data_IF_213467169564
#
_entry.id   IF_213467169564
#
_cell.length_a   1.000
_cell.length_b   1.000
_cell.length_c   1.000
_cell.angle_alpha   90.00
_cell.angle_beta   90.00
_cell.angle_gamma   90.00
#
_symmetry.space_group_name_H-M   'P 1'
#
loop_
_entity.id
_entity.type
_entity.pdbx_description
1 polymer ?
#
# COMPACT_ATOMS: atom_id res chain seq x y z
N UNK A 1 -20.20 8.94 -10.57
CA UNK A 1 -18.69 9.49 -10.15
C UNK A 1 -18.80 10.62 -10.50
N UNK A 2 -17.89 11.45 -9.22
CA UNK A 2 -18.01 12.57 -8.90
C UNK A 2 -17.09 13.32 -10.25
N UNK A 3 -16.04 12.48 -10.66
CA UNK A 3 -15.03 13.12 -11.70
C UNK A 3 -15.43 12.96 -12.84
N UNK A 4 -16.49 12.50 -12.69
CA UNK A 4 -16.96 12.76 -14.29
C UNK A 4 -16.26 11.33 -15.18
N UNK A 5 -16.53 10.79 -14.41
CA UNK A 5 -15.72 8.93 -15.00
C UNK A 5 -17.26 8.03 -15.75
N UNK A 6 -17.43 7.80 -16.86
CA UNK A 6 -18.58 7.46 -17.47
C UNK A 6 -18.92 5.86 -17.50
N UNK A 7 -17.75 4.90 -17.23
CA UNK A 7 -18.04 3.63 -16.89
C UNK A 7 -18.23 3.37 -15.63
N UNK A 8 -18.78 2.51 -15.26
CA UNK A 8 -19.27 1.98 -13.97
C UNK A 8 -18.88 0.15 -13.73
N UNK A 9 -19.21 -0.71 -14.98
CA UNK A 9 -19.18 -1.65 -14.82
C UNK A 9 -17.67 -2.15 -13.80
N UNK A 10 -16.50 -1.68 -13.49
CA UNK A 10 -16.00 -1.92 -13.13
C UNK A 10 -16.56 -2.35 -11.32
N UNK A 11 -17.58 -1.76 -10.78
CA UNK A 11 -18.24 -1.63 -9.49
C UNK A 11 -19.05 -3.02 -9.13
N UNK A 12 -18.87 -3.73 -10.47
CA UNK A 12 -20.14 -4.86 -10.15
C UNK A 12 -18.81 -6.18 -10.02
N UNK A 13 -17.69 -6.15 -10.12
CA UNK A 13 -17.28 -7.51 -10.06
C UNK A 13 -16.90 -7.57 -8.62
N UNK A 14 -16.29 -9.10 -8.21
CA UNK A 14 -16.69 -9.35 -7.15
C UNK A 14 -15.36 -10.58 -6.62
N UNK A 15 -14.17 -10.65 -6.25
CA UNK A 15 -13.12 -11.81 -6.37
C UNK A 15 -14.01 -12.62 -5.50
N UNK A 16 -13.59 -14.54 -6.18
CA UNK A 16 -14.13 -15.38 -5.86
C UNK A 16 -12.76 -16.24 -5.89
N UNK A 17 -12.21 -16.37 -4.74
CA UNK A 17 -11.07 -17.67 -4.29
C UNK A 17 -11.72 -19.29 -4.99
N UNK A 18 -11.11 -20.07 -5.56
CA UNK A 18 -10.80 -21.44 -5.77
C UNK A 18 -11.99 -22.11 -4.44
N UNK A 19 -12.45 -22.50 -4.47
CA UNK A 19 -12.74 -23.91 -3.59
C UNK A 19 -13.49 -23.25 -2.05
N UNK A 20 -13.68 -22.47 -2.07
CA UNK A 20 -14.47 -21.43 -0.76
C UNK A 20 -14.90 -20.13 -1.05
N UNK A 21 -15.63 -19.47 -0.50
CA UNK A 21 -16.48 -18.06 -0.39
C UNK A 21 -16.15 -16.89 0.76
N UNK A 22 -15.72 -15.78 -0.06
CA UNK A 22 -15.15 -14.80 0.69
C UNK A 22 -16.65 -13.87 0.78
N UNK A 23 -17.28 -13.64 2.29
CA UNK A 23 -18.39 -12.81 2.41
C UNK A 23 -18.13 -11.50 2.31
N UNK A 24 -18.87 -10.53 2.05
CA UNK A 24 -18.75 -9.50 1.75
C UNK A 24 -18.39 -8.41 3.17
N UNK A 25 -17.80 -7.13 2.96
CA UNK A 25 -17.24 -6.64 4.22
C UNK A 25 -18.46 -6.33 5.16
N UNK A 26 -18.71 -6.73 5.94
CA UNK A 26 -19.49 -6.08 7.34
C UNK A 26 -19.36 -4.87 8.13
N UNK A 27 -19.59 -4.16 8.08
CA UNK A 27 -19.04 -3.05 8.50
C UNK A 27 -19.59 -2.88 10.08
N UNK A 28 -20.83 -3.61 10.43
CA UNK A 28 -21.35 -3.68 11.75
C UNK A 28 -20.03 -4.76 12.58
N UNK A 29 -20.03 -6.00 11.88
CA UNK A 29 -19.94 -6.64 12.70
C UNK A 29 -18.12 -6.03 13.05
N UNK A 30 -17.73 -5.57 11.90
CA UNK A 30 -15.97 -5.27 11.76
C UNK A 30 -16.10 -4.42 12.92
N UNK A 31 -16.69 -3.48 12.90
CA UNK A 31 -16.82 -2.01 14.38
C UNK A 31 -17.18 -2.78 15.33
N UNK A 32 -18.02 -3.91 15.78
CA UNK A 32 -18.26 -4.06 16.85
C UNK A 32 -17.38 -5.23 17.78
N UNK A 33 -16.63 -5.81 16.65
CA UNK A 33 -14.78 -6.75 16.79
C UNK A 33 -14.22 -5.64 17.48
N UNK A 34 -13.59 -4.43 16.56
CA UNK A 34 -12.74 -3.72 17.14
C UNK A 34 -13.30 -2.49 18.26
N UNK A 35 -13.83 -2.69 18.86
CA UNK A 35 -14.25 -2.12 19.92
C UNK A 35 -13.08 -1.82 20.92
N UNK A 36 -12.83 -0.26 21.18
CA UNK A 36 -11.78 -0.09 21.79
C UNK A 36 -10.26 -0.34 21.94
N UNK A 37 -10.14 -0.90 20.81
CA UNK A 37 -9.18 -1.29 19.57
C UNK A 37 -8.24 -0.10 18.80
N UNK A 38 -6.84 -0.25 18.75
CA UNK A 38 -6.33 0.70 17.69
C UNK A 38 -5.75 0.14 16.47
N UNK A 39 -5.92 0.40 15.04
CA UNK A 39 -5.13 -0.32 14.15
C UNK A 39 -4.58 1.31 13.23
N UNK A 40 -3.01 0.73 13.08
CA UNK A 40 -2.52 1.19 11.74
C UNK A 40 -2.31 0.94 10.71
N UNK A 41 -2.43 1.33 9.90
CA UNK A 41 -2.41 1.05 8.49
C UNK A 41 -0.55 1.69 8.01
N UNK A 42 0.62 1.39 7.46
CA UNK A 42 2.02 1.81 7.19
C UNK A 42 2.20 1.99 6.25
N UNK A 43 3.00 2.74 5.66
CA UNK A 43 3.19 2.45 4.60
C UNK A 43 2.93 4.02 3.28
N UNK A 44 2.74 3.75 2.46
CA UNK A 44 2.66 4.54 1.14
C UNK A 44 1.14 4.88 0.59
N UNK A 45 0.89 5.78 -0.69
CA UNK A 45 -0.74 6.05 -1.24
C UNK A 45 -1.32 5.07 -1.34
N UNK A 46 -1.07 3.99 -1.17
CA UNK A 46 -1.57 2.65 -1.74
C UNK A 46 -2.72 2.34 -0.28
N UNK A 47 -1.55 2.41 0.88
CA UNK A 47 -2.20 2.14 2.20
C UNK A 47 -3.24 3.57 2.33
N UNK A 48 -3.09 4.34 2.03
CA UNK A 48 -3.83 6.14 2.19
C UNK A 48 -5.23 4.97 1.41
N UNK A 49 -4.94 4.51 -0.05
CA UNK A 49 -6.42 4.55 -0.94
C UNK A 49 -7.10 3.32 -0.06
N UNK A 50 -6.08 2.25 0.51
CA UNK A 50 -7.15 0.98 1.06
C UNK A 50 -7.69 1.71 2.55
N UNK A 51 -6.82 2.46 3.49
CA UNK A 51 -7.76 2.95 4.42
C UNK A 51 -8.95 4.24 4.39
N UNK A 52 -9.40 4.35 2.97
CA UNK A 52 -10.20 5.53 2.36
C UNK A 52 -11.11 4.37 1.93
N UNK A 53 -10.74 3.44 1.50
CA UNK A 53 -11.60 2.08 1.30
C UNK A 53 -12.77 1.71 2.21
N UNK A 54 -11.97 1.36 3.47
CA UNK A 54 -12.14 1.21 4.89
C UNK A 54 -13.49 1.83 5.38
N UNK A 55 -12.74 3.19 5.98
CA UNK A 55 -13.64 4.32 6.38
C UNK A 55 -14.74 4.62 4.98
N UNK A 56 -14.87 4.64 4.01
CA UNK A 56 -16.24 3.98 3.27
C UNK A 56 -17.03 2.85 3.77
N UNK A 57 -16.42 1.96 3.70
CA UNK A 57 -17.34 0.86 4.42
C UNK A 57 -17.46 1.23 5.94
N UNK A 58 -17.15 1.28 6.76
CA UNK A 58 -17.23 1.56 8.28
C UNK A 58 -18.31 2.56 8.35
N UNK A 59 -18.37 3.92 7.14
CA UNK A 59 -19.69 5.02 7.55
C UNK A 59 -20.50 4.64 7.61
N UNK A 60 -20.89 3.40 7.01
CA UNK A 60 -23.01 2.86 6.67
C UNK A 60 -23.44 2.77 8.38
N UNK A 61 -22.38 2.51 9.30
CA UNK A 61 -22.33 2.16 10.50
C UNK A 61 -22.20 3.51 11.38
N UNK A 62 -21.33 3.97 11.23
CA UNK A 62 -20.80 4.66 12.16
C UNK A 62 -20.05 5.82 11.47
N UNK A 63 -20.09 7.15 11.43
CA UNK A 63 -18.94 8.21 10.94
C UNK A 63 -18.39 8.48 11.51
N UNK A 64 -16.33 8.57 11.25
CA UNK A 64 -15.33 8.71 11.90
C UNK A 64 -15.20 10.32 12.14
N UNK A 65 -14.53 10.43 13.14
CA UNK A 65 -14.54 11.65 13.61
C UNK A 65 -12.67 12.07 13.36
N UNK A 66 -11.85 12.72 12.34
CA UNK A 66 -10.49 13.00 12.43
C UNK A 66 -10.11 13.62 13.23
N UNK A 67 -9.26 13.04 14.19
CA UNK A 67 -8.56 13.80 15.68
C UNK A 67 -7.28 14.55 15.31
N UNK A 68 -6.18 13.85 14.51
CA UNK A 68 -5.64 14.22 13.82
C UNK A 68 -5.08 14.13 12.83
N UNK A 69 -4.10 14.86 11.87
CA UNK A 69 -3.20 14.75 10.64
C UNK A 69 -1.75 15.80 10.81
N UNK A 70 -0.97 14.88 10.08
CA UNK A 70 0.44 15.75 9.76
C UNK A 70 0.30 16.83 9.08
N UNK A 71 1.21 18.21 8.88
CA UNK A 71 1.05 19.35 8.32
C UNK A 71 1.02 18.95 6.76
N UNK A 72 1.12 17.66 6.12
CA UNK A 72 1.28 17.22 4.76
C UNK A 72 -0.36 16.21 4.19
N UNK A 73 -0.91 16.03 5.61
CA UNK A 73 -2.05 15.44 5.51
C UNK A 73 -1.47 13.87 5.31
N UNK A 74 -0.08 13.13 5.05
CA UNK A 74 -0.07 12.17 4.79
C UNK A 74 0.11 10.90 5.64
N UNK A 75 0.28 11.42 6.97
CA UNK A 75 -0.26 10.91 8.26
C UNK A 75 -1.64 11.28 8.42
N UNK A 76 -2.52 10.56 8.86
CA UNK A 76 -3.97 10.65 9.68
C UNK A 76 -4.43 9.76 10.78
N UNK A 77 -5.27 10.46 11.81
CA UNK A 77 -5.99 9.56 12.62
C UNK A 77 -7.53 9.73 12.36
N UNK A 78 -8.41 8.53 12.61
CA UNK A 78 -9.71 8.54 13.05
C UNK A 78 -10.38 8.14 13.72
N UNK A 79 -11.32 8.72 14.54
CA UNK A 79 -11.54 7.98 15.73
C UNK A 79 -13.07 7.63 15.90
N UNK A 80 -13.86 6.52 15.51
CA UNK A 80 -15.02 6.29 16.22
C UNK A 80 -15.76 6.41 17.38
N UNK A 81 -16.49 7.01 17.73
CA UNK A 81 -16.90 7.34 19.49
C UNK A 81 -17.51 6.43 19.75
N UNK A 82 -18.27 5.63 19.49
CA UNK A 82 -18.81 4.95 19.94
C UNK A 82 -18.79 3.92 19.86
N UNK A 83 -17.69 3.38 19.43
CA UNK A 83 -17.29 2.19 19.29
C UNK A 83 -15.41 2.02 20.11
N UNK A 84 -15.03 3.22 20.53
CA UNK A 84 -14.02 3.46 21.26
C UNK A 84 -13.09 2.94 20.21
N UNK A 85 -13.05 2.87 19.05
CA UNK A 85 -12.16 2.90 17.60
C UNK A 85 -11.39 3.38 17.34
N UNK A 86 -10.02 3.38 16.90
CA UNK A 86 -9.00 3.89 16.02
C UNK A 86 -8.38 3.38 15.12
N UNK A 87 -8.29 4.09 14.07
CA UNK A 87 -7.72 4.39 13.28
C UNK A 87 -6.79 5.26 12.49
N UNK A 88 -5.37 4.49 12.58
CA UNK A 88 -4.32 5.87 11.97
C UNK A 88 -3.61 4.89 10.73
N UNK A 89 -3.47 6.05 9.59
CA UNK A 89 -2.43 5.93 8.61
C UNK A 89 -1.36 6.72 8.98
N UNK A 90 -0.41 6.02 8.64
CA UNK A 90 1.03 6.30 9.62
C UNK A 90 2.03 6.74 7.88
N UNK A 91 2.52 7.72 7.49
CA UNK A 91 3.61 7.65 6.37
C UNK A 91 4.59 7.04 6.30
N UNK A 92 5.15 5.81 5.82
CA UNK A 92 6.27 5.41 5.69
C UNK A 92 6.17 4.89 4.45
N UNK A 93 6.21 5.43 3.75
CA UNK A 93 6.71 4.92 1.87
C UNK A 93 7.34 4.24 1.70
N UNK A 94 9.23 4.05 2.51
CA UNK A 94 10.43 2.91 2.33
C UNK A 94 10.16 1.47 3.70
N UNK A 95 9.21 2.14 4.70
CA UNK A 95 9.25 1.70 6.32
C UNK A 95 10.44 1.57 6.83
N UNK A 96 11.60 2.12 6.06
CA UNK A 96 13.29 2.38 6.37
C UNK A 96 13.00 4.02 6.29
N UNK A 97 13.88 4.97 7.06
CA UNK A 97 13.88 6.01 7.27
C UNK A 97 14.43 6.79 5.66
N UNK A 98 13.72 7.77 5.48
CA UNK A 98 14.03 8.29 3.84
C UNK A 98 13.61 10.08 4.03
N UNK A 99 14.77 10.17 3.54
CA UNK A 99 14.46 11.99 3.37
C UNK A 99 14.29 12.14 2.02
N UNK A 100 12.57 12.65 1.90
CA UNK A 100 12.13 12.51 0.69
C UNK A 100 11.60 14.29 0.45
N UNK A 101 12.67 14.45 -0.82
CA UNK A 101 12.52 16.04 -1.63
C UNK A 101 11.57 16.13 -2.52
N UNK A 102 10.31 15.32 -2.58
CA UNK A 102 9.21 15.45 -3.47
C UNK A 102 8.14 16.30 -2.79
N UNK A 103 7.59 17.18 -4.12
CA UNK A 103 6.03 17.44 -3.36
C UNK A 103 5.72 16.22 -3.98
N UNK A 104 4.02 17.00 -4.09
CA UNK A 104 2.55 16.44 -4.34
C UNK A 104 2.51 16.09 -5.54
N UNK A 105 3.48 16.58 -6.86
CA UNK A 105 2.88 16.63 -7.90
C UNK A 105 4.21 16.02 -8.77
N UNK A 106 4.80 15.48 -8.04
CA UNK A 106 6.09 14.59 -8.01
C UNK A 106 7.22 15.16 -8.38
N UNK A 107 7.39 16.43 -8.29
CA UNK A 107 8.63 17.52 -8.25
C UNK A 107 9.45 17.07 -7.30
N UNK A 108 10.43 16.49 -8.34
CA UNK A 108 12.08 16.31 -6.94
C UNK A 108 12.69 17.46 -7.03
N UNK A 109 13.22 17.86 -5.98
CA UNK A 109 14.34 19.10 -5.44
C UNK A 109 15.87 18.60 -5.17
N UNK A 110 15.47 17.19 -4.54
CA UNK A 110 16.93 16.43 -4.49
C UNK A 110 16.53 14.94 -4.69
N UNK A 111 17.94 14.40 -5.12
CA UNK A 111 17.31 12.76 -5.09
C UNK A 111 16.86 12.30 -3.68
N UNK A 112 16.09 11.23 -3.30
CA UNK A 112 15.89 10.94 -2.31
C UNK A 112 17.21 9.67 -1.40
N UNK A 113 16.92 9.81 0.36
CA UNK A 113 18.32 9.27 0.74
C UNK A 113 17.68 8.13 1.78
N UNK A 114 17.69 6.81 1.52
CA UNK A 114 17.41 5.73 2.15
C UNK A 114 18.19 5.40 2.96
N UNK A 115 17.93 5.05 4.15
CA UNK A 115 18.89 4.28 5.03
C UNK A 115 18.35 3.04 5.17
N UNK A 116 18.84 2.34 4.94
CA UNK A 116 18.14 1.06 4.45
C UNK A 116 18.47 -0.27 6.39
N UNK A 117 19.52 0.70 6.99
CA UNK A 117 19.47 0.20 8.28
C UNK A 117 18.93 0.91 9.55
N UNK A 118 18.08 1.70 9.21
CA UNK A 118 17.34 2.51 10.40
C UNK A 118 16.02 2.59 9.68
N UNK A 119 15.14 2.22 11.16
CA UNK A 119 13.47 2.35 10.45
C UNK A 119 13.02 3.34 10.08
N UNK A 120 11.99 3.92 9.93
CA UNK A 120 11.23 4.95 10.35
C UNK A 120 10.60 5.06 11.53
N UNK A 121 10.31 6.13 12.00
CA UNK A 121 10.34 6.93 13.70
C UNK A 121 8.98 6.73 13.87
N UNK A 122 8.37 7.49 12.92
CA UNK A 122 7.15 7.87 13.00
C UNK A 122 6.04 6.45 12.62
N UNK A 123 6.94 5.54 12.44
CA UNK A 123 5.59 3.83 12.92
C UNK A 123 6.07 3.47 13.91
N UNK A 124 7.72 2.83 14.17
CA UNK A 124 8.35 2.34 15.49
C UNK A 124 8.22 3.05 16.80
N UNK A 125 7.93 4.17 16.80
CA UNK A 125 7.75 5.01 17.87
C UNK A 125 6.25 4.77 19.04
N UNK A 126 5.09 4.57 17.96
CA UNK A 126 4.17 3.76 17.90
C UNK A 126 3.71 2.70 18.45
N UNK A 127 4.73 1.58 17.64
CA UNK A 127 4.45 0.24 17.45
C UNK A 127 3.70 -0.18 19.27
N UNK A 128 4.03 0.19 19.96
CA UNK A 128 3.60 -0.27 21.39
C UNK A 128 1.87 -0.20 21.52
N UNK A 129 1.53 1.15 20.91
CA UNK A 129 0.21 1.42 21.31
C UNK A 129 -0.72 0.68 20.36
N UNK A 130 -0.43 -0.15 18.86
CA UNK A 130 -1.27 -1.00 18.11
C UNK A 130 -1.86 -2.10 18.78
N UNK A 131 -3.18 -2.24 18.32
CA UNK A 131 -3.57 -3.59 18.43
C UNK A 131 -3.41 -4.61 17.30
N UNK A 132 -3.65 -3.95 16.07
CA UNK A 132 -3.62 -4.05 14.80
C UNK A 132 -2.92 -3.57 13.84
N UNK A 133 -2.43 -3.80 12.68
CA UNK A 133 -1.68 -3.25 11.85
C UNK A 133 -1.48 -3.71 10.63
N UNK A 134 -1.85 -3.59 9.41
CA UNK A 134 -1.72 -3.12 8.15
C UNK A 134 -0.92 -2.60 7.43
N UNK A 135 0.46 -3.45 7.48
CA UNK A 135 2.03 -2.94 6.97
C UNK A 135 2.23 -3.18 5.40
N UNK A 136 2.39 -2.47 4.19
CA UNK A 136 3.26 -2.82 2.80
C UNK A 136 4.35 -1.61 2.69
N UNK A 137 4.48 -1.86 1.59
CA UNK A 137 5.50 -1.11 0.75
C UNK A 137 5.98 -1.16 -0.57
N UNK A 138 6.42 -0.36 -1.67
CA UNK A 138 6.27 -1.00 -2.87
C UNK A 138 7.14 -0.02 -3.95
N UNK A 139 5.98 0.60 -4.64
CA UNK A 139 6.50 1.50 -5.86
C UNK A 139 6.85 2.74 -5.74
N UNK A 140 7.76 3.31 -4.92
CA UNK A 140 8.45 3.91 -4.19
C UNK A 140 10.19 3.60 -4.11
N UNK A 141 10.25 2.14 -4.16
CA UNK A 141 11.60 1.82 -4.37
C UNK A 141 12.28 1.64 -5.53
N UNK A 142 11.32 2.26 -7.11
CA UNK A 142 11.35 2.61 -8.28
C UNK A 142 12.24 3.70 -8.71
N UNK A 143 12.03 4.39 -7.22
CA UNK A 143 12.61 6.19 -7.42
C UNK A 143 13.76 6.35 -7.65
N UNK A 144 14.89 7.25 -8.11
CA UNK A 144 16.17 7.67 -8.11
C UNK A 144 16.39 7.76 -6.54
N UNK A 145 17.40 6.87 -6.25
CA UNK A 145 17.88 7.54 -4.23
C UNK A 145 18.79 7.07 -4.10
N UNK A 146 19.66 7.75 -3.27
CA UNK A 146 20.84 7.40 -2.61
C UNK A 146 20.59 6.65 -0.98
N UNK A 147 21.43 5.52 -1.38
CA UNK A 147 21.13 3.96 -0.41
C UNK A 147 22.62 4.70 0.60
N UNK A 148 22.22 4.68 2.07
CA UNK A 148 23.22 4.58 2.84
C UNK A 148 22.63 3.43 3.91
N UNK A 149 23.99 3.20 4.51
CA UNK A 149 24.44 2.37 6.11
C UNK A 149 25.39 2.96 6.75
N UNK A 150 24.74 2.43 8.25
CA UNK A 150 25.95 3.13 9.21
C UNK A 150 26.19 4.75 9.00
N UNK A 151 25.45 5.85 7.95
CA UNK A 151 25.38 7.00 7.52
C UNK A 151 26.09 7.17 6.78
N UNK A 152 26.93 5.95 6.20
CA UNK A 152 28.07 5.86 4.97
C UNK A 152 26.89 5.60 3.29
N UNK A 153 27.46 6.51 2.58
CA UNK A 153 26.81 6.12 0.65
C UNK A 153 27.15 4.81 0.58
N UNK A 154 26.66 4.18 0.52
CA UNK A 154 26.87 2.95 0.13
C UNK A 154 26.88 2.39 -1.66
N UNK A 155 25.85 3.24 -2.07
CA UNK A 155 25.59 2.85 -3.70
C UNK A 155 24.36 4.12 -3.87
N UNK A 156 23.74 3.77 -4.94
CA UNK A 156 22.32 4.70 -5.16
C UNK A 156 21.88 3.64 -6.13
N UNK A 157 20.24 4.03 -7.18
CA UNK A 157 19.60 3.38 -8.23
C UNK A 157 18.85 4.97 -8.93
N UNK A 158 19.86 4.68 -10.09
CA UNK A 158 19.65 5.80 -11.08
C UNK A 158 20.08 6.92 -10.92
N UNK A 159 21.32 7.22 -10.28
CA UNK A 159 21.34 8.59 -9.67
C UNK A 159 22.78 8.84 -11.00
N UNK A 160 22.10 9.67 -11.92
CA UNK A 160 23.50 10.26 -13.34
C UNK A 160 24.03 11.08 -12.68
N UNK A 161 25.75 10.54 -12.97
CA UNK A 161 27.14 11.70 -12.74
C UNK A 161 27.08 11.59 -10.81
N UNK A 162 26.52 10.63 -10.34
CA UNK A 162 27.51 10.37 -8.54
C UNK A 162 28.25 8.67 -9.10
N UNK A 163 29.77 9.05 -8.72
CA UNK A 163 30.94 8.26 -8.38
C UNK A 163 29.84 6.91 -7.08
N UNK A 164 29.19 6.64 -7.19
CA UNK A 164 28.34 5.94 -6.50
C UNK A 164 28.51 4.62 -7.09
N UNK A 165 28.47 3.45 -6.65
CA UNK A 165 27.69 1.98 -7.24
C UNK A 165 26.15 1.97 -7.68
N UNK A 166 25.77 1.83 -8.49
CA UNK A 166 24.09 1.34 -8.98
C UNK A 166 23.72 0.17 -8.27
N UNK A 167 22.64 0.11 -7.96
CA UNK A 167 21.84 -0.72 -6.97
C UNK A 167 20.90 -1.15 -7.99
N UNK A 168 20.58 -1.80 -7.87
CA UNK A 168 19.44 -2.76 -8.17
C UNK A 168 17.83 -2.14 -7.05
N UNK A 169 16.95 -1.37 -7.36
CA UNK A 169 15.76 -1.35 -6.59
C UNK A 169 15.36 -2.42 -5.52
N UNK A 170 15.72 -3.90 -6.25
CA UNK A 170 15.15 -5.21 -5.43
C UNK A 170 16.19 -5.12 -4.41
N UNK A 171 17.54 -4.59 -4.31
CA UNK A 171 18.59 -5.07 -3.49
C UNK A 171 17.76 -4.36 -2.30
N UNK A 172 17.89 -2.70 -2.36
CA UNK A 172 16.93 -2.03 -1.27
C UNK A 172 15.55 -2.03 -1.00
N UNK A 173 14.62 -2.72 -1.63
CA UNK A 173 13.66 -2.86 -1.52
C UNK A 173 13.49 -4.51 -0.55
N UNK A 174 14.34 -5.69 -0.48
CA UNK A 174 14.44 -6.60 -0.31
C UNK A 174 15.51 -6.31 1.41
N UNK A 175 16.29 -5.28 1.45
CA UNK A 175 16.61 -4.84 3.00
C UNK A 175 15.78 -4.30 3.15
N UNK A 176 14.79 -3.61 2.97
CA UNK A 176 13.72 -2.98 4.01
C UNK A 176 12.66 -3.45 4.66
N UNK A 177 12.21 -4.65 3.76
CA UNK A 177 11.75 -5.75 4.19
C UNK A 177 12.86 -6.20 5.53
N UNK A 178 13.58 -6.98 4.82
CA UNK A 178 14.31 -7.71 6.44
C UNK A 178 14.23 -6.55 7.67
N UNK A 179 14.96 -5.20 7.24
CA UNK A 179 15.07 -4.78 8.19
C UNK A 179 13.24 -4.60 9.45
N UNK A 180 12.33 -4.36 8.59
CA UNK A 180 11.14 -4.29 8.65
C UNK A 180 10.59 -5.03 9.66
N UNK A 181 10.93 -6.74 8.91
CA UNK A 181 10.38 -7.48 9.23
C UNK A 181 10.61 -8.58 11.09
N UNK A 182 12.63 -8.17 10.70
CA UNK A 182 12.91 -8.23 12.12
C UNK A 182 12.92 -7.35 13.24
N UNK A 183 12.39 -6.61 12.72
CA UNK A 183 11.62 -5.44 14.37
C UNK A 183 10.23 -6.25 14.29
N UNK A 184 9.01 -6.39 13.88
CA UNK A 184 8.00 -7.06 13.82
C UNK A 184 7.96 -8.82 14.49
N UNK A 185 9.37 -8.71 14.66
CA UNK A 185 9.04 -10.16 15.03
C UNK A 185 9.99 -10.42 16.59
N UNK A 186 10.96 -9.55 16.41
CA UNK A 186 11.68 -9.22 17.51
C UNK A 186 11.44 -8.23 18.58
N UNK A 187 10.19 -7.26 18.26
CA UNK A 187 9.57 -6.14 18.98
C UNK A 187 9.16 -7.52 20.14
N UNK A 188 8.77 -6.75 21.16
CA UNK A 188 8.14 -7.52 22.76
C UNK A 188 6.64 -7.58 22.72
N UNK A 189 6.26 -6.40 21.72
CA UNK A 189 4.55 -6.40 21.55
C UNK A 189 4.24 -6.53 20.48
N UNK A 190 3.07 -7.25 20.29
CA UNK A 190 2.49 -8.19 19.31
C UNK A 190 1.40 -8.31 18.92
N UNK A 191 1.24 -6.93 18.40
CA UNK A 191 0.12 -6.75 17.78
C UNK A 191 -0.75 -8.07 16.40
N UNK A 192 -1.55 -8.31 16.13
CA UNK A 192 -1.61 -8.83 14.94
C UNK A 192 -1.15 -7.89 13.67
N UNK A 193 -0.47 -8.57 13.03
CA UNK A 193 0.17 -7.50 11.64
C UNK A 193 0.13 -8.62 10.35
N UNK A 194 -0.64 -8.05 9.28
CA UNK A 194 -0.96 -7.77 7.86
C UNK A 194 -0.17 -7.30 7.12
N UNK A 195 0.79 -8.03 6.50
CA UNK A 195 1.59 -7.42 5.39
C UNK A 195 1.27 -7.60 3.95
N UNK A 196 0.57 -6.74 3.54
CA UNK A 196 0.04 -6.70 2.26
C UNK A 196 1.03 -6.68 1.00
N UNK A 197 0.88 -7.84 0.47
CA UNK A 197 1.95 -7.89 -1.04
C UNK A 197 1.59 -6.61 -1.91
N UNK A 198 2.38 -6.60 -3.04
CA UNK A 198 2.59 -5.86 -3.79
C UNK A 198 1.18 -5.76 -4.79
N UNK A 199 0.95 -4.15 -4.96
CA UNK A 199 -0.46 -3.37 -5.51
C UNK A 199 0.47 -3.14 -7.36
N UNK A 200 0.35 -3.98 -8.15
CA UNK A 200 0.40 -3.51 -9.60
C UNK A 200 -0.05 -2.02 -10.03
N UNK A 201 0.35 -1.71 -10.71
CA UNK A 201 0.14 -0.48 -11.91
C UNK A 201 -0.35 -1.13 -13.47
N UNK A 202 -0.93 -0.57 -13.87
CA UNK A 202 -1.81 -0.91 -14.89
C UNK A 202 -1.26 0.13 -15.89
N UNK A 203 -0.07 0.45 -15.76
CA UNK A 203 0.60 1.16 -17.23
C UNK A 203 0.15 0.71 -18.67
N UNK A 204 -0.02 1.22 -19.54
CA UNK A 204 -0.23 0.62 -21.36
C UNK A 204 0.77 1.77 -22.06
N UNK A 205 1.29 1.53 -22.45
CA UNK A 205 2.03 2.38 -23.63
C UNK A 205 3.10 3.74 -23.51
N UNK A 206 3.66 3.02 -22.19
CA UNK A 206 4.34 4.40 -21.74
C UNK A 206 4.21 4.26 -20.01
N UNK A 207 5.29 5.08 -19.26
CA UNK A 207 4.97 5.06 -17.83
C UNK A 207 3.98 6.18 -17.32
N UNK A 208 3.86 6.46 -16.34
CA UNK A 208 3.44 7.29 -15.56
C UNK A 208 4.05 9.09 -15.71
N UNK A 209 4.91 8.95 -15.98
CA UNK A 209 5.76 10.14 -16.34
C UNK A 209 6.22 10.49 -18.15
N UNK A 210 5.85 9.06 -19.03
CA UNK A 210 6.10 9.03 -20.38
C UNK A 210 4.71 9.35 -21.16
N UNK A 211 3.60 8.91 -20.53
CA UNK A 211 2.10 9.50 -21.30
C UNK A 211 1.22 7.67 -21.16
N UNK A 212 1.87 7.19 -20.11
CA UNK A 212 1.35 5.71 -20.25
C UNK A 212 -0.33 6.02 -19.82
N UNK A 213 -1.47 4.79 -19.87
CA UNK A 213 -2.56 5.01 -19.95
C UNK A 213 -2.97 3.48 -19.32
N UNK A 214 -4.38 3.21 -18.85
CA UNK A 214 -4.88 2.12 -18.46
C UNK A 214 -6.55 2.60 -18.51
N UNK A 215 -6.63 2.37 -19.94
CA UNK A 215 -8.18 2.63 -20.98
C UNK A 215 -9.14 1.52 -20.56
N UNK A 216 -8.64 0.09 -19.81
CA UNK A 216 -9.88 -0.82 -19.93
C UNK A 216 -10.79 -0.67 -18.94
N UNK A 217 -12.14 -1.18 -19.48
CA UNK A 217 -12.58 -0.95 -19.12
C UNK A 217 -13.94 -2.38 -18.32
N UNK A 218 -12.80 -3.55 -18.24
CA UNK A 218 -13.18 -5.23 -17.68
C UNK A 218 -11.72 -5.65 -17.59
N UNK A 219 -11.92 -6.15 -16.52
CA UNK A 219 -10.78 -7.08 -15.94
C UNK A 219 -10.13 -7.97 -16.88
N UNK A 220 -8.54 -8.44 -16.49
CA UNK A 220 -7.99 -9.27 -17.14
C UNK A 220 -8.70 -10.75 -17.35
N UNK A 221 -8.91 -11.01 -18.30
CA UNK A 221 -8.81 -12.72 -18.29
C UNK A 221 -7.71 -13.28 -18.27
N UNK A 222 -7.85 -15.16 -17.60
CA UNK A 222 -6.46 -15.79 -17.18
C UNK A 222 -5.47 -15.92 -18.32
N UNK A 223 -4.51 -15.03 -17.95
CA UNK A 223 -3.31 -15.52 -19.24
C UNK A 223 -3.24 -14.01 -19.90
N UNK A 224 -4.20 -13.59 -19.93
CA UNK A 224 -4.51 -12.19 -20.21
C UNK A 224 -3.45 -10.69 -20.01
N UNK A 225 -3.11 -10.69 -18.40
CA UNK A 225 -2.06 -9.55 -17.88
C UNK A 225 -0.50 -9.76 -18.85
N UNK A 226 -0.29 -10.69 -19.32
CA UNK A 226 1.21 -10.72 -20.22
C UNK A 226 2.10 -11.03 -19.22
N UNK A 227 3.54 -11.01 -19.16
CA UNK A 227 4.85 -11.22 -18.64
C UNK A 227 5.13 -9.66 -17.77
N UNK A 228 4.55 -9.69 -16.45
CA UNK A 228 4.71 -8.42 -15.78
C UNK A 228 5.77 -8.65 -14.53
N UNK A 229 7.51 -8.41 -15.51
CA UNK A 229 8.64 -8.76 -15.10
C UNK A 229 8.40 -8.08 -13.69
N UNK A 230 9.13 -7.06 -13.81
CA UNK A 230 9.00 -6.28 -12.53
C UNK A 230 8.01 -6.20 -11.33
N UNK A 231 6.52 -6.56 -11.75
CA UNK A 231 5.69 -6.83 -10.66
C UNK A 231 6.07 -8.07 -10.15
N UNK A 232 6.55 -9.03 -10.99
CA UNK A 232 6.42 -10.50 -10.36
C UNK A 232 7.73 -10.42 -9.48
N UNK A 233 8.70 -9.79 -9.48
CA UNK A 233 9.98 -10.00 -9.10
C UNK A 233 9.93 -9.08 -7.53
N UNK A 234 9.31 -8.22 -7.25
CA UNK A 234 9.16 -7.43 -6.27
C UNK A 234 7.98 -8.27 -4.89
N UNK A 235 7.23 -8.90 -6.13
CA UNK A 235 6.13 -9.72 -5.08
C UNK A 235 6.96 -11.65 -4.27
N UNK A 236 8.06 -11.54 -5.57
CA UNK A 236 8.72 -12.58 -5.16
C UNK A 236 9.36 -12.27 -4.13
N UNK A 237 9.97 -11.26 -4.04
CA UNK A 237 10.51 -10.37 -2.99
C UNK A 237 10.45 -10.54 -1.70
N UNK A 238 8.83 -10.14 -1.83
CA UNK A 238 8.18 -10.03 -0.56
C UNK A 238 8.05 -11.33 -0.32
N UNK A 239 7.06 -12.28 -0.76
CA UNK A 239 7.35 -13.56 -0.19
C UNK A 239 8.34 -14.37 0.27
N UNK A 240 9.25 -13.87 -0.45
CA UNK A 240 11.09 -14.94 0.03
C UNK A 240 11.45 -14.29 1.29
N UNK A 241 11.06 -12.83 1.77
CA UNK A 241 11.30 -12.30 2.98
C UNK A 241 10.48 -12.63 4.36
N UNK A 242 9.41 -12.75 3.44
CA UNK A 242 8.14 -13.28 4.31
C UNK A 242 8.60 -14.44 4.80
N UNK A 243 8.64 -15.52 3.94
CA UNK A 243 8.73 -17.25 3.91
C UNK A 243 9.67 -17.37 4.94
N UNK A 244 11.12 -16.36 5.10
CA UNK A 244 12.34 -16.72 5.66
C UNK A 244 12.09 -15.75 7.43
N UNK A 245 10.92 -14.85 7.25
CA UNK A 245 10.82 -14.57 9.04
C UNK A 245 10.15 -15.58 9.46
N UNK A 246 8.76 -16.21 8.77
CA UNK A 246 7.98 -16.89 9.46
C UNK A 246 8.68 -18.21 9.33
N UNK A 247 9.63 -18.48 8.93
CA UNK A 247 10.66 -19.96 9.08
C UNK A 247 11.46 -19.83 10.08
N UNK A 248 11.73 -18.18 10.91
CA UNK A 248 13.22 -18.40 11.99
C UNK A 248 11.96 -18.50 13.50
N UNK A 249 12.50 -19.72 14.01
CA UNK A 249 11.99 -19.89 15.33
C UNK A 249 13.20 -19.91 16.69
N UNK A 250 13.59 -18.29 16.58
CA UNK A 250 14.51 -18.08 17.29
C UNK A 250 13.32 -17.55 18.90
N UNK A 251 14.34 -18.01 20.14
CA UNK A 251 13.44 -17.77 21.21
C UNK A 251 12.91 -16.72 21.71
N UNK A 252 13.16 -15.38 21.12
CA UNK A 252 12.30 -14.26 20.97
C UNK A 252 12.05 -13.88 19.80
N UNK A 253 11.86 -14.56 19.08
CA UNK A 253 11.51 -14.21 17.36
C UNK A 253 10.21 -14.91 17.45
N UNK A 254 9.11 -14.50 17.48
CA UNK A 254 8.14 -15.49 16.61
C UNK A 254 7.36 -14.36 15.93
N UNK A 255 6.74 -15.00 14.71
CA UNK A 255 6.07 -14.40 13.26
C UNK A 255 4.17 -15.03 13.47
N UNK A 256 3.98 -15.65 14.76
CA UNK A 256 2.51 -15.94 15.21
C UNK A 256 2.01 -15.18 14.41
N UNK A 257 1.91 -13.86 15.07
CA UNK A 257 1.15 -12.32 14.41
C UNK A 257 0.98 -11.71 13.36
N UNK A 258 2.20 -12.23 12.64
CA UNK A 258 2.56 -11.45 11.28
C UNK A 258 1.68 -12.62 10.10
N UNK A 259 0.90 -12.36 9.41
CA UNK A 259 -0.31 -12.59 8.46
C UNK A 259 0.16 -11.89 7.24
N UNK A 260 0.30 -13.16 6.09
CA UNK A 260 0.25 -12.25 4.97
C UNK A 260 -1.02 -12.31 4.07
N UNK A 261 -1.79 -11.09 3.83
CA UNK A 261 -1.98 -10.25 2.98
C UNK A 261 -1.89 -10.18 1.84
N UNK A 262 -2.12 -11.92 0.83
CA UNK A 262 -1.36 -11.45 -0.59
C UNK A 262 -2.91 -10.84 -1.65
N UNK A 263 -2.49 -10.05 -2.11
CA UNK A 263 -3.14 -9.45 -2.97
C UNK A 263 -2.80 -9.13 -4.03
N UNK A 264 -1.58 -9.88 -4.63
CA UNK A 264 -1.19 -9.47 -6.13
C UNK A 264 -1.98 -9.94 -6.79
N UNK A 265 -2.63 -11.11 -6.87
CA UNK A 265 -3.25 -12.05 -8.07
C UNK A 265 -4.37 -11.20 -8.42
N UNK A 266 -5.17 -10.70 -7.50
CA UNK A 266 -6.73 -10.82 -7.55
C UNK A 266 -6.44 -8.88 -8.30
N UNK A 267 -5.85 -8.31 -7.71
CA UNK A 267 -5.18 -6.57 -8.39
C UNK A 267 -4.82 -6.63 -9.31
N UNK A 268 -3.91 -7.56 -10.03
CA UNK A 268 -3.33 -7.82 -10.92
C UNK A 268 -4.85 -7.97 -12.24
N UNK A 269 -5.75 -8.81 -12.00
CA UNK A 269 -6.67 -8.72 -13.09
C UNK A 269 -7.67 -7.59 -12.91
N UNK A 270 -7.00 -6.63 -12.57
CA UNK A 270 -8.47 -5.35 -12.23
C UNK A 270 -7.68 -3.93 -12.78
N UNK A 271 -7.16 -4.30 -14.07
CA UNK A 271 -6.72 -2.90 -14.60
C UNK A 271 -8.14 -1.67 -14.89
N UNK A 272 -8.77 -2.45 -14.96
CA UNK A 272 -10.42 -1.66 -15.03
C UNK A 272 -10.60 -0.47 -13.48
N UNK A 273 -9.91 -0.90 -12.80
CA UNK A 273 -10.11 0.08 -11.25
C UNK A 273 -9.67 1.09 -11.25
N UNK A 274 -8.67 0.72 -11.95
CA UNK A 274 -7.99 2.05 -11.98
C UNK A 274 -8.58 3.72 -12.14
N UNK A 275 -8.19 4.62 -11.43
CA UNK A 275 -8.31 6.10 -11.64
C UNK A 275 -8.50 6.76 -13.29
N UNK A 276 -7.30 6.32 -13.55
CA UNK A 276 -6.90 7.05 -15.29
C UNK A 276 -6.89 8.61 -14.70
N UNK A 277 -7.63 8.93 -15.82
CA UNK A 277 -7.59 10.40 -16.27
C UNK A 277 -8.51 10.89 -15.09
N UNK A 278 -9.18 10.19 -14.05
CA UNK A 278 -10.30 10.84 -13.01
C UNK A 278 -10.20 10.89 -12.05
N UNK A 279 -8.72 10.87 -11.93
CA UNK A 279 -7.95 11.48 -10.72
C UNK A 279 -8.19 12.74 -10.81
N UNK A 280 -8.10 13.35 -11.81
CA UNK A 280 -8.38 15.26 -12.06
C UNK A 280 -9.76 15.22 -12.24
N UNK A 281 -10.57 16.32 -11.49
CA UNK A 281 -11.94 16.45 -11.66
C UNK A 281 -12.50 16.85 -13.33
N UNK A 282 -13.27 15.96 -13.50
CA UNK A 282 -13.52 16.43 -15.03
C UNK A 282 -12.64 16.61 -15.43
N UNK A 283 -11.78 15.55 -16.17
CA UNK A 283 -10.36 16.09 -17.04
C UNK A 283 -10.67 16.25 -18.42
N UNK A 284 -11.93 16.23 -19.14
CA UNK A 284 -11.94 16.34 -20.70
C UNK A 284 -13.13 17.62 -20.76
N UNK A 285 -13.39 18.04 -19.52
CA UNK A 285 -14.51 19.25 -19.78
C UNK A 285 -13.89 20.59 -20.67
N UNK A 286 -12.59 20.49 -20.99
CA UNK A 286 -12.00 22.06 -21.86
C UNK A 286 -11.82 21.05 -23.40
N UNK A 287 -12.18 19.70 -23.14
CA UNK A 287 -11.99 19.25 -24.62
C UNK A 287 -10.96 18.10 -24.47
N UNK A 288 -11.08 17.25 -25.40
CA UNK A 288 -10.49 16.09 -25.46
C UNK A 288 -8.93 16.11 -26.02
N UNK A 289 -8.39 17.78 -26.20
CA UNK A 289 -7.16 17.91 -27.03
C UNK A 289 -6.46 18.17 -25.35
N UNK A 290 -6.88 18.18 -24.56
CA UNK A 290 -5.90 18.76 -23.04
C UNK A 290 -5.12 17.26 -22.78
N UNK A 291 -3.76 17.69 -21.93
CA UNK A 291 -2.42 16.27 -21.94
C UNK A 291 -3.22 16.18 -20.63
N UNK A 292 -3.89 15.00 -20.29
CA UNK A 292 -4.23 14.73 -18.67
C UNK A 292 -3.54 13.46 -18.26
N UNK A 293 -2.63 13.90 -17.30
CA UNK A 293 -1.87 12.37 -16.97
C UNK A 293 -3.03 11.54 -16.03
N UNK A 294 -2.52 10.34 -16.56
CA UNK A 294 -2.98 9.63 -16.18
C UNK A 294 -2.44 8.50 -14.83
N UNK A 295 -3.86 8.03 -13.63
CA UNK A 295 -3.13 7.46 -12.63
C UNK A 295 -3.66 6.36 -12.65
N UNK A 296 -2.38 5.59 -12.92
CA UNK A 296 -2.63 3.79 -13.13
C UNK A 296 -2.00 3.10 -11.97
N UNK A 297 -2.13 3.74 -11.02
CA UNK A 297 -1.37 3.02 -9.91
C UNK A 297 -2.88 3.35 -8.90
N UNK A 298 -3.29 4.05 -8.74
CA UNK A 298 -3.94 4.16 -8.01
C UNK A 298 -5.76 3.86 -7.87
N UNK A 299 -6.40 3.72 -7.24
CA UNK A 299 -8.14 2.76 -7.38
C UNK A 299 -8.66 3.83 -7.16
N UNK A 300 -10.32 3.85 -8.17
CA UNK A 300 -11.06 4.46 -7.79
C UNK A 300 -11.87 3.63 -6.17
N UNK A 301 -12.68 4.55 -5.65
CA UNK A 301 -13.24 4.06 -4.40
C UNK A 301 -15.04 4.51 -4.69
N UNK A 302 -15.72 3.56 -4.43
CA UNK A 302 -16.18 2.22 -4.59
C UNK A 302 -15.35 1.39 -5.44
N UNK A 303 -14.62 0.39 -5.37
CA UNK A 303 -13.38 -0.36 -6.63
C UNK A 303 -13.24 -1.56 -6.08
N UNK A 304 -11.68 -2.15 -7.05
CA UNK A 304 -11.63 -3.45 -6.46
C UNK A 304 -10.92 -3.34 -5.36
N UNK A 305 -9.73 -2.73 -4.70
CA UNK A 305 -9.64 -2.68 -3.39
C UNK A 305 -10.35 -2.62 -1.97
N UNK A 306 -12.17 -2.00 -2.23
CA UNK A 306 -12.65 -3.07 -1.36
C UNK A 306 -12.53 -4.64 -1.10
N UNK A 307 -12.15 -5.40 -2.09
CA UNK A 307 -11.93 -7.04 -2.09
C UNK A 307 -10.55 -6.68 -0.88
N UNK A 308 -9.53 -5.84 -0.71
CA UNK A 308 -8.91 -6.68 0.61
C UNK A 308 -9.41 -6.41 1.94
N UNK A 309 -10.19 -5.33 1.78
CA UNK A 309 -11.36 -5.76 3.41
C UNK A 309 -12.37 -6.73 3.58
N UNK A 310 -12.41 -7.38 2.32
CA UNK A 310 -13.36 -8.91 2.49
C UNK A 310 -12.58 -10.02 3.13
N UNK A 311 -11.45 -9.95 2.84
CA UNK A 311 -10.17 -10.62 3.28
C UNK A 311 -9.46 -10.15 4.32
N UNK A 312 -9.03 -9.55 4.70
CA UNK A 312 -8.79 -8.50 5.99
C UNK A 312 -10.11 -9.48 7.19
N UNK A 313 -11.48 -8.72 6.84
CA UNK A 313 -12.25 -9.09 7.32
C UNK A 313 -12.84 -11.03 8.07
N UNK A 314 -12.60 -11.93 6.47
CA UNK A 314 -12.27 -13.43 6.64
C UNK A 314 -11.18 -13.88 7.51
N UNK A 315 -10.26 -12.80 7.32
CA UNK A 315 -8.63 -13.12 8.47
C UNK A 315 -9.16 -13.15 9.56
N UNK A 316 -9.84 -12.10 10.24
CA UNK A 316 -9.93 -11.27 11.50
C UNK A 316 -10.84 -12.65 12.29
N UNK A 317 -11.93 -12.92 11.33
CA UNK A 317 -12.83 -14.16 11.68
C UNK A 317 -12.39 -15.24 12.24
N UNK A 318 -11.06 -15.61 11.65
CA UNK A 318 -10.29 -16.95 12.30
C UNK A 318 -9.03 -16.89 13.09
N UNK A 319 -9.09 -15.21 13.94
CA UNK A 319 -8.35 -14.88 15.05
C UNK A 319 -8.93 -15.11 15.72
#
# INVERSE_FOLDING_TARGET
MTNGRPDTDYLYWRWKPFGCDVPPFDGKKFLDSMRGKHWALIGDSILRNHIQSLLCLVSKVEDATEVYHDDTFKSRRWHFPSHNFTVSLIWAPFLVKAKIFEDDDGVSTADLQLHLDVLETNWTSRWQSFDYVVISTGQWFFKTAVYLENGAEIGCHSCQNKNLEEMSPEYSFRKALSTAFQFITSSPHKPVVFYRTWAPSHFENGEWFSGGTCNRTSPFKPGEAGDRESDNKMWTIEREEFDKVVANKGPNDSADHLKLLDTFELSLLRPDGHSGPYRTYHPYKTGMAAKVQNDCLHWCLPGPIDAWNDIIMQMLAKD
#
